data_IF_023473224839
#
_entry.id   IF_023473224839
#
_cell.length_a   1.000
_cell.length_b   1.000
_cell.length_c   1.000
_cell.angle_alpha   90.00
_cell.angle_beta   90.00
_cell.angle_gamma   90.00
#
_symmetry.space_group_name_H-M   'P 1'
#
loop_
_entity.id
_entity.type
_entity.pdbx_description
1 polymer ?
#
# COMPACT_ATOMS: atom_id res chain seq x y z
N UNK A 1 -3.40 -23.59 -37.79
CA UNK A 1 -2.76 -23.34 -36.46
C UNK A 1 -1.81 -21.72 -36.91
N UNK A 2 -2.37 -20.72 -36.25
CA UNK A 2 -2.06 -19.42 -36.41
C UNK A 2 -0.44 -19.12 -35.22
N UNK A 3 -0.03 -18.63 -34.97
CA UNK A 3 1.08 -18.42 -34.28
C UNK A 3 0.66 -18.09 -32.62
N UNK A 4 0.81 -19.23 -31.76
CA UNK A 4 0.27 -19.11 -30.44
C UNK A 4 1.61 -17.78 -30.17
N UNK A 5 0.62 -16.52 -30.06
CA UNK A 5 1.18 -15.61 -29.10
C UNK A 5 2.01 -16.04 -28.06
N UNK A 6 2.91 -15.75 -27.51
CA UNK A 6 3.87 -15.82 -26.59
C UNK A 6 2.95 -15.00 -25.17
N UNK A 7 1.91 -15.78 -24.28
CA UNK A 7 1.12 -15.44 -23.47
C UNK A 7 1.86 -14.21 -22.37
N UNK A 8 3.53 -14.54 -21.90
CA UNK A 8 3.98 -13.56 -21.72
C UNK A 8 4.06 -12.53 -22.19
N UNK A 9 4.40 -12.60 -23.61
CA UNK A 9 5.17 -11.20 -24.48
C UNK A 9 3.47 -10.48 -24.30
N UNK A 10 2.23 -11.20 -24.51
CA UNK A 10 0.72 -10.47 -24.91
C UNK A 10 0.36 -9.92 -22.94
N UNK A 11 0.98 -10.41 -22.26
CA UNK A 11 0.35 -10.14 -21.08
C UNK A 11 1.27 -8.62 -20.76
N UNK A 12 2.37 -8.59 -21.35
CA UNK A 12 3.37 -7.13 -21.00
C UNK A 12 2.95 -6.25 -21.92
N UNK A 13 2.48 -6.68 -23.21
CA UNK A 13 2.11 -5.54 -23.89
C UNK A 13 0.72 -4.93 -23.43
N UNK A 14 -0.02 -5.61 -22.58
CA UNK A 14 -1.85 -5.50 -21.35
C UNK A 14 -1.10 -4.38 -20.40
N UNK A 15 0.09 -4.86 -19.87
CA UNK A 15 0.32 -4.41 -18.71
C UNK A 15 0.59 -2.98 -19.16
N UNK A 16 2.04 -2.75 -20.13
CA UNK A 16 2.35 -1.40 -20.98
C UNK A 16 1.46 -0.51 -20.74
N UNK A 17 0.19 -1.30 -21.34
CA UNK A 17 -1.19 -0.24 -22.27
C UNK A 17 -1.97 0.25 -21.32
N UNK A 18 -2.00 -0.67 -20.31
CA UNK A 18 -2.70 -0.05 -19.15
C UNK A 18 -2.08 0.95 -18.11
N UNK A 19 -0.63 0.78 -17.83
CA UNK A 19 -0.07 1.76 -17.57
C UNK A 19 -0.21 3.13 -18.21
N UNK A 20 0.16 2.98 -19.11
CA UNK A 20 0.27 4.00 -20.07
C UNK A 20 -1.56 5.08 -20.05
N UNK A 21 -2.33 4.08 -20.44
CA UNK A 21 -3.53 4.55 -20.43
C UNK A 21 -3.89 5.06 -19.27
N UNK A 22 -3.73 5.14 -17.95
CA UNK A 22 -3.75 5.19 -16.63
C UNK A 22 -2.68 6.24 -16.76
N UNK A 23 -1.92 6.68 -17.19
CA UNK A 23 -0.80 7.93 -17.02
C UNK A 23 -0.03 7.91 -15.73
N UNK A 24 -0.20 6.33 -15.46
CA UNK A 24 0.89 6.02 -14.21
C UNK A 24 2.47 6.42 -14.73
N UNK A 25 3.27 6.93 -13.90
CA UNK A 25 4.38 7.06 -13.77
C UNK A 25 5.12 5.53 -13.50
N UNK A 26 5.86 4.45 -14.34
CA UNK A 26 6.52 3.61 -14.22
C UNK A 26 7.72 3.38 -14.71
N UNK A 27 8.40 2.37 -14.00
CA UNK A 27 10.08 1.61 -14.97
C UNK A 27 10.09 -0.07 -15.00
N UNK A 28 10.89 -0.52 -16.07
CA UNK A 28 10.72 -1.39 -16.27
C UNK A 28 12.19 -2.15 -16.15
N UNK A 29 12.62 -2.71 -14.91
CA UNK A 29 13.99 -2.78 -14.98
C UNK A 29 14.38 -4.02 -15.27
N UNK A 30 14.03 -5.20 -15.36
CA UNK A 30 14.02 -6.08 -16.40
C UNK A 30 12.98 -6.29 -17.30
N UNK A 31 13.12 -7.50 -18.00
CA UNK A 31 12.03 -8.20 -19.01
C UNK A 31 11.06 -8.51 -18.22
N UNK A 32 10.02 -8.09 -18.32
CA UNK A 32 8.63 -8.41 -17.68
C UNK A 32 8.49 -8.18 -16.33
N UNK A 33 9.51 -7.26 -16.07
CA UNK A 33 9.27 -6.59 -14.64
C UNK A 33 8.84 -5.11 -14.87
N UNK A 34 7.97 -4.66 -14.22
CA UNK A 34 6.98 -3.56 -14.05
C UNK A 34 7.06 -2.73 -12.39
N UNK A 35 7.78 -1.62 -12.50
CA UNK A 35 7.58 -0.73 -11.01
C UNK A 35 6.81 0.49 -10.93
N UNK A 36 5.59 0.44 -10.62
CA UNK A 36 4.87 1.57 -10.64
C UNK A 36 4.18 2.27 -9.52
N UNK A 37 4.67 3.66 -10.04
CA UNK A 37 4.19 4.52 -8.50
C UNK A 37 3.22 5.07 -8.46
N UNK A 38 2.19 4.38 -7.84
CA UNK A 38 0.35 4.86 -7.67
C UNK A 38 0.63 6.11 -7.00
N UNK A 39 0.00 7.22 -7.22
CA UNK A 39 -0.13 8.41 -6.36
C UNK A 39 -1.63 8.18 -5.36
N UNK A 40 -0.83 8.15 -3.86
CA UNK A 40 -1.83 8.34 -2.76
C UNK A 40 -2.23 10.01 -2.21
N UNK A 41 -3.15 9.86 -1.20
CA UNK A 41 -3.99 11.11 -0.80
C UNK A 41 -2.76 10.70 0.80
N UNK A 42 -2.65 9.82 1.54
CA UNK A 42 -2.29 9.80 2.64
C UNK A 42 -1.17 9.37 2.79
N UNK A 43 -0.51 8.22 1.58
CA UNK A 43 0.98 8.49 1.55
C UNK A 43 1.26 9.06 0.42
N UNK A 44 2.37 9.30 0.66
CA UNK A 44 2.81 10.47 -1.08
C UNK A 44 2.99 9.10 -2.11
N UNK A 45 3.20 8.32 -1.99
CA UNK A 45 3.50 7.65 -2.96
C UNK A 45 3.56 5.94 -2.77
N UNK A 46 2.28 5.11 -3.58
CA UNK A 46 2.61 3.79 -3.17
C UNK A 46 3.21 3.12 -4.21
N UNK A 47 4.66 2.35 -3.90
CA UNK A 47 5.35 1.41 -5.07
C UNK A 47 4.97 0.30 -5.27
N UNK A 48 4.23 -0.13 -6.39
CA UNK A 48 3.79 -1.64 -6.98
C UNK A 48 4.66 -2.24 -7.95
N UNK A 49 5.06 -3.69 -7.59
CA UNK A 49 5.83 -4.26 -8.35
C UNK A 49 4.86 -4.84 -9.10
N UNK A 50 4.84 -5.09 -10.79
CA UNK A 50 4.30 -6.23 -11.35
C UNK A 50 5.18 -7.41 -11.97
N UNK A 51 5.53 -8.27 -11.79
CA UNK A 51 6.21 -9.18 -12.45
C UNK A 51 5.64 -10.36 -13.15
N UNK A 52 5.55 -10.27 -14.82
CA UNK A 52 5.18 -11.79 -15.49
C UNK A 52 6.15 -12.70 -15.60
N UNK A 53 5.72 -13.68 -14.83
CA UNK A 53 6.24 -15.40 -14.87
C UNK A 53 5.91 -15.73 -15.90
N UNK A 54 6.25 -16.68 -16.09
CA UNK A 54 5.97 -18.35 -16.67
C UNK A 54 4.88 -18.24 -17.09
N UNK A 55 3.96 -18.55 -15.83
CA UNK A 55 2.55 -18.89 -16.01
C UNK A 55 1.74 -18.06 -14.74
N UNK A 56 2.19 -16.65 -14.32
CA UNK A 56 1.58 -15.92 -13.87
C UNK A 56 2.11 -14.34 -13.75
N UNK A 57 1.14 -13.45 -13.50
CA UNK A 57 1.46 -12.14 -13.14
C UNK A 57 1.47 -12.24 -11.31
N UNK A 58 2.87 -12.03 -10.72
CA UNK A 58 2.62 -11.56 -9.44
C UNK A 58 2.52 -10.09 -9.50
N UNK A 59 2.03 -9.57 -8.11
CA UNK A 59 2.03 -8.11 -7.59
C UNK A 59 2.75 -8.15 -6.76
N UNK A 60 3.26 -7.24 -5.97
CA UNK A 60 3.87 -6.96 -4.74
C UNK A 60 3.88 -5.78 -4.47
N UNK A 61 3.33 -5.03 -3.58
CA UNK A 61 2.97 -3.52 -2.96
C UNK A 61 3.66 -3.48 -1.60
N UNK A 62 4.28 -2.34 -1.54
CA UNK A 62 5.01 -2.29 -0.33
C UNK A 62 3.94 -1.49 0.83
N UNK A 63 3.17 -1.53 2.00
CA UNK A 63 2.39 -0.61 2.73
C UNK A 63 2.95 -0.45 3.71
N UNK A 64 3.68 -0.67 4.49
CA UNK A 64 4.47 -0.31 5.89
C UNK A 64 5.77 -0.80 6.58
N UNK A 65 6.45 -0.57 7.09
CA UNK A 65 7.91 -1.24 7.52
C UNK A 65 7.06 -2.39 9.12
N UNK A 66 7.55 -3.02 9.44
CA UNK A 66 7.64 -3.94 10.98
C UNK A 66 6.51 -2.96 11.90
N UNK A 67 5.85 -3.48 12.22
CA UNK A 67 4.65 -2.79 13.49
C UNK A 67 6.28 -2.27 14.80
N UNK A 68 6.40 -0.97 15.55
CA UNK A 68 6.71 -1.21 16.35
C UNK A 68 6.56 -1.63 17.66
N UNK A 69 4.91 -1.66 17.82
CA UNK A 69 4.46 -2.35 18.71
C UNK A 69 2.69 -3.36 18.39
N UNK A 70 1.88 -3.67 19.43
CA UNK A 70 0.87 -4.25 19.10
C UNK A 70 1.21 -5.25 17.33
N UNK A 71 1.75 -5.92 17.70
CA UNK A 71 1.48 -6.87 16.41
C UNK A 71 0.77 -8.02 16.13
N UNK A 72 0.10 -8.50 17.41
CA UNK A 72 -1.14 -9.44 17.38
C UNK A 72 -2.10 -8.59 17.22
N UNK A 73 -2.71 -7.37 17.30
CA UNK A 73 -3.34 -6.80 16.80
C UNK A 73 -3.33 -6.39 15.27
N UNK A 74 -2.60 -5.73 14.43
CA UNK A 74 -2.01 -5.67 13.61
C UNK A 74 -2.35 -6.74 12.68
N UNK A 75 -1.94 -7.63 13.14
CA UNK A 75 -1.68 -8.76 12.16
C UNK A 75 -3.45 -9.76 12.33
N UNK A 76 -4.22 -9.43 13.11
CA UNK A 76 -5.63 -10.11 12.99
C UNK A 76 -6.66 -9.23 12.40
N UNK A 77 -6.02 -7.64 12.49
CA UNK A 77 -6.51 -6.72 11.25
C UNK A 77 -6.21 -7.04 10.13
N UNK A 78 -4.90 -6.95 9.77
CA UNK A 78 -4.52 -7.94 8.30
C UNK A 78 -5.40 -9.11 7.78
N UNK A 79 -5.49 -9.86 8.88
CA UNK A 79 -6.30 -11.31 8.32
C UNK A 79 -7.91 -10.93 8.02
N UNK A 80 -8.30 -10.18 9.04
CA UNK A 80 -9.95 -9.60 8.34
C UNK A 80 -9.94 -9.40 7.64
N UNK A 81 -9.19 -7.91 7.40
CA UNK A 81 -9.25 -7.61 6.02
C UNK A 81 -9.20 -7.64 5.13
N UNK A 82 -8.26 -8.80 4.92
CA UNK A 82 -8.11 -10.21 3.70
C UNK A 82 -9.10 -10.58 3.30
N UNK A 83 -10.14 -10.65 3.63
CA UNK A 83 -11.83 -11.37 3.68
C UNK A 83 -12.10 -10.28 2.59
N UNK A 84 -12.00 -9.03 2.66
CA UNK A 84 -12.80 -8.27 1.47
C UNK A 84 -12.19 -7.53 0.34
N UNK A 85 -10.84 -7.99 0.09
CA UNK A 85 -9.74 -7.90 -0.93
C UNK A 85 -9.89 -8.22 -2.47
N UNK A 86 -9.67 -7.69 -3.14
CA UNK A 86 -10.14 -8.13 -4.59
C UNK A 86 -8.63 -8.54 -5.06
N UNK A 87 -8.40 -9.32 -5.89
CA UNK A 87 -6.73 -9.96 -6.65
C UNK A 87 -5.56 -9.98 -5.39
N UNK A 88 -5.26 -9.07 -4.53
CA UNK A 88 -4.42 -8.99 -3.33
C UNK A 88 -4.89 -9.38 -1.91
N UNK A 89 -3.63 -10.05 -1.29
CA UNK A 89 -3.65 -10.31 0.24
C UNK A 89 -2.51 -9.38 0.92
N UNK A 90 -3.13 -8.83 2.18
CA UNK A 90 -1.91 -8.81 3.35
C UNK A 90 -0.92 -10.11 3.27
N UNK A 91 0.51 -9.61 3.44
CA UNK A 91 1.31 -10.72 3.64
C UNK A 91 2.40 -9.22 4.44
N UNK A 92 3.32 -10.40 4.96
CA UNK A 92 4.16 -10.50 5.86
C UNK A 92 5.60 -10.94 5.82
N UNK A 93 6.96 -9.99 5.74
CA UNK A 93 7.80 -10.65 5.09
C UNK A 93 8.81 -11.25 6.65
N UNK A 94 9.48 -11.60 6.49
CA UNK A 94 10.91 -12.25 7.47
C UNK A 94 11.09 -11.22 8.27
N UNK A 95 11.32 -9.69 7.79
CA UNK A 95 11.41 -8.61 8.71
C UNK A 95 10.29 -8.42 8.80
N UNK A 96 9.10 -8.86 9.26
CA UNK A 96 7.86 -8.34 9.66
C UNK A 96 7.41 -6.86 9.00
N UNK A 97 7.80 -6.48 7.89
CA UNK A 97 7.45 -5.75 6.76
C UNK A 97 6.15 -5.97 6.32
N UNK A 98 5.20 -5.01 5.81
CA UNK A 98 3.32 -5.39 5.60
C UNK A 98 4.07 -4.75 3.99
N UNK A 99 2.83 -6.28 3.87
CA UNK A 99 2.85 -5.95 1.95
C UNK A 99 1.32 -6.36 1.37
N UNK A 100 0.90 -5.66 0.35
CA UNK A 100 0.12 -6.25 -0.54
C UNK A 100 0.58 -7.14 -1.90
N UNK A 101 0.09 -8.44 -1.52
CA UNK A 101 0.82 -9.14 -2.77
C UNK A 101 -0.55 -10.27 -3.37
N UNK A 102 -0.30 -10.35 -4.61
CA UNK A 102 -1.35 -11.06 -5.32
C UNK A 102 -0.84 -11.88 -6.67
N UNK A 103 -1.55 -12.73 -7.18
CA UNK A 103 -0.72 -13.72 -7.72
C UNK A 103 -1.76 -13.90 -8.92
N UNK A 104 -1.93 -13.72 -10.22
CA UNK A 104 -2.98 -13.56 -11.14
C UNK A 104 -2.67 -14.94 -12.30
N UNK A 105 -3.21 -15.63 -12.93
CA UNK A 105 -3.14 -16.16 -14.15
C UNK A 105 -3.23 -15.02 -15.27
N UNK A 106 -1.90 -15.64 -16.41
CA UNK A 106 -1.97 -14.46 -17.24
C UNK A 106 -3.19 -14.54 -18.25
N UNK A 107 -4.10 -15.38 -18.46
CA UNK A 107 -5.13 -15.66 -19.02
C UNK A 107 -6.07 -14.41 -18.41
N UNK A 108 -6.17 -13.81 -16.89
CA UNK A 108 -6.54 -13.08 -16.54
C UNK A 108 -6.20 -11.82 -16.68
N UNK A 109 -5.43 -11.45 -17.36
CA UNK A 109 -4.70 -10.08 -17.50
C UNK A 109 -5.30 -9.62 -18.26
N UNK A 110 -5.90 -8.21 -17.97
CA UNK A 110 -6.91 -7.83 -19.16
C UNK A 110 -6.83 -6.50 -18.74
N UNK A 111 -6.77 -4.76 -19.30
CA UNK A 111 -6.64 -3.86 -19.27
C UNK A 111 -7.67 -3.59 -17.66
N UNK A 112 -8.84 -3.86 -17.93
CA UNK A 112 -9.72 -3.36 -16.78
C UNK A 112 -9.09 -4.46 -15.06
N UNK A 113 -9.15 -5.66 -15.85
CA UNK A 113 -8.07 -6.14 -14.40
C UNK A 113 -6.96 -5.62 -14.21
N UNK A 114 -6.24 -5.22 -14.21
CA UNK A 114 -5.03 -4.28 -13.93
C UNK A 114 -5.49 -3.12 -13.71
N UNK A 115 -6.69 -2.49 -14.11
CA UNK A 115 -6.82 -1.54 -13.52
C UNK A 115 -7.63 -1.44 -12.20
N UNK A 116 -8.27 -2.33 -12.08
CA UNK A 116 -9.14 -3.14 -10.59
C UNK A 116 -7.92 -3.56 -9.63
N UNK A 117 -7.20 -4.27 -10.18
CA UNK A 117 -6.31 -4.37 -9.49
C UNK A 117 -5.06 -3.18 -8.77
N UNK A 118 -4.75 -2.11 -9.54
CA UNK A 118 -3.94 -1.45 -9.44
C UNK A 118 -5.21 -0.40 -8.26
N UNK A 119 -6.12 -0.42 -8.74
CA UNK A 119 -7.48 0.66 -7.57
C UNK A 119 -7.18 -0.13 -6.65
N UNK A 120 -6.89 -1.93 -6.42
CA UNK A 120 -7.25 -2.14 -4.97
C UNK A 120 -5.89 -2.14 -4.18
N UNK A 121 -5.13 -2.03 -4.86
CA UNK A 121 -3.77 -1.84 -4.52
C UNK A 121 -3.45 -0.53 -3.70
N UNK A 122 -3.74 0.78 -4.63
CA UNK A 122 -4.03 1.84 -4.06
C UNK A 122 -4.82 2.04 -2.87
N UNK A 123 -6.53 1.86 -2.50
CA UNK A 123 -6.94 2.09 -2.11
C UNK A 123 -6.36 1.17 -0.50
N UNK A 124 -6.04 0.01 -0.50
CA UNK A 124 -5.95 -0.70 0.94
C UNK A 124 -4.49 -0.61 1.10
N UNK A 125 -3.73 0.20 0.53
CA UNK A 125 -1.99 0.84 0.92
C UNK A 125 -2.20 2.15 1.38
N UNK A 126 -2.76 3.06 0.87
CA UNK A 126 -3.24 4.05 1.36
C UNK A 126 -4.11 4.48 2.50
N UNK A 127 -5.43 3.82 2.29
CA UNK A 127 -6.50 3.80 3.01
C UNK A 127 -6.55 3.28 3.86
N UNK A 128 -5.78 2.18 4.58
CA UNK A 128 -4.98 1.60 5.77
C UNK A 128 -4.04 2.26 6.67
N UNK A 129 -2.97 3.23 5.62
CA UNK A 129 -2.10 3.74 6.30
C UNK A 129 -2.27 4.42 7.55
N UNK A 130 -2.95 5.16 7.59
CA UNK A 130 -3.10 5.94 9.30
C UNK A 130 -3.60 4.75 10.30
N UNK A 131 -4.49 3.85 9.85
CA UNK A 131 -4.46 2.88 10.44
C UNK A 131 -3.78 2.10 11.33
N UNK A 132 -3.27 1.64 10.53
CA UNK A 132 -1.68 0.70 10.68
C UNK A 132 -0.76 1.44 11.63
N UNK A 133 -0.47 2.63 11.20
CA UNK A 133 0.19 3.79 11.87
C UNK A 133 -0.47 3.74 13.73
N UNK A 134 -1.37 4.30 13.34
CA UNK A 134 -2.29 4.10 14.97
C UNK A 134 -1.85 2.80 15.98
N UNK A 135 -2.20 1.75 15.16
CA UNK A 135 -2.66 0.39 15.97
C UNK A 135 -0.53 0.04 16.66
N UNK A 136 0.05 0.31 15.23
CA UNK A 136 1.84 -0.13 15.58
C UNK A 136 2.74 0.87 15.62
N UNK A 137 2.53 2.00 15.69
CA UNK A 137 3.45 3.18 15.63
C UNK A 137 3.22 4.45 16.86
N UNK A 138 2.32 4.36 17.34
CA UNK A 138 1.48 5.02 18.72
C UNK A 138 2.16 5.62 19.53
N UNK A 139 3.25 4.68 20.03
CA UNK A 139 3.97 5.02 20.85
C UNK A 139 5.29 6.23 20.12
N UNK A 140 6.22 5.49 19.24
CA UNK A 140 6.60 6.65 18.41
C UNK A 140 5.88 8.02 17.91
N UNK A 141 4.95 7.91 17.48
CA UNK A 141 3.87 9.16 17.13
C UNK A 141 4.02 10.15 18.20
N UNK A 142 3.81 9.33 19.24
CA UNK A 142 3.69 10.78 20.37
C UNK A 142 5.05 11.07 20.49
N UNK A 143 6.06 10.33 20.83
CA UNK A 143 7.41 10.64 20.44
C UNK A 143 7.67 12.18 19.91
N UNK A 144 7.96 11.63 18.44
CA UNK A 144 8.03 12.16 17.59
C UNK A 144 7.42 13.68 17.33
N UNK A 145 5.76 13.79 18.03
CA UNK A 145 5.64 14.80 18.04
C UNK A 145 5.97 15.92 19.36
N UNK A 146 6.23 15.07 20.22
CA UNK A 146 7.28 15.88 21.59
C UNK A 146 8.44 16.22 21.10
N UNK A 147 8.84 15.69 20.25
CA UNK A 147 10.20 16.22 19.77
C UNK A 147 10.35 17.31 18.92
N UNK A 148 9.12 17.46 17.67
CA UNK A 148 8.94 18.40 17.00
C UNK A 148 8.71 20.05 17.88
N UNK A 149 7.39 19.15 18.67
CA UNK A 149 6.77 20.98 19.28
C UNK A 149 7.82 21.27 20.17
N UNK A 150 8.58 20.51 20.92
CA UNK A 150 9.62 21.17 21.96
C UNK A 150 10.98 21.63 20.60
N UNK A 151 11.13 21.40 19.54
CA UNK A 151 12.09 22.02 18.65
C UNK A 151 11.48 23.41 17.90
N UNK A 152 9.87 23.55 17.67
CA UNK A 152 9.53 24.42 17.15
C UNK A 152 9.00 24.32 15.70
N UNK A 153 9.06 22.50 14.81
CA UNK A 153 9.42 21.97 13.64
C UNK A 153 7.78 21.26 13.54
N UNK A 154 8.03 21.73 11.75
CA UNK A 154 6.19 21.68 11.13
C UNK A 154 5.62 20.32 11.82
N UNK A 155 4.55 19.98 12.28
CA UNK A 155 3.53 18.62 12.62
C UNK A 155 2.55 18.49 11.57
N UNK A 156 2.57 19.46 10.76
CA UNK A 156 1.66 19.16 9.53
C UNK A 156 1.68 17.67 9.44
N UNK A 157 2.45 16.67 8.86
CA UNK A 157 2.48 15.45 8.52
C UNK A 157 1.52 13.96 10.01
N UNK A 158 1.70 15.12 11.00
CA UNK A 158 0.99 14.18 12.27
C UNK A 158 -0.25 14.85 12.89
N UNK A 159 -0.53 15.68 11.62
CA UNK A 159 -2.32 15.91 12.06
C UNK A 159 -3.29 14.98 12.19
N UNK A 160 -3.11 14.40 11.41
CA UNK A 160 -3.80 13.09 11.05
C UNK A 160 -4.07 12.05 12.66
N UNK A 161 -2.97 12.49 13.18
CA UNK A 161 -2.79 11.80 14.85
C UNK A 161 -2.81 12.23 16.03
N UNK A 162 -3.68 13.33 15.95
CA UNK A 162 -3.86 14.51 17.31
C UNK A 162 -4.68 13.98 18.39
N UNK A 163 -5.33 13.09 18.03
CA UNK A 163 -5.91 12.38 19.34
C UNK A 163 -5.02 11.05 19.96
N UNK A 164 -3.61 11.29 19.30
CA UNK A 164 -2.88 10.11 20.08
C UNK A 164 -2.09 11.18 20.73
N UNK A 165 -2.14 13.25 20.71
CA UNK A 165 -0.92 13.27 20.89
C UNK A 165 -1.63 14.17 21.84
N UNK A 166 -2.74 14.26 21.75
CA UNK A 166 -3.57 14.98 23.36
C UNK A 166 -3.93 16.23 23.54
N UNK A 167 -4.20 16.55 21.73
CA UNK A 167 -4.59 18.10 21.71
C UNK A 167 -6.15 17.82 21.77
N UNK A 168 -6.82 16.86 21.45
CA UNK A 168 -8.07 16.91 21.77
C UNK A 168 -8.59 16.69 23.74
N UNK A 169 -8.43 17.66 24.09
CA UNK A 169 -8.82 17.69 25.72
C UNK A 169 -8.39 19.06 26.27
N UNK A 170 -8.39 20.49 26.16
CA UNK A 170 -8.02 21.11 26.82
C UNK A 170 -9.00 22.22 26.52
N UNK A 171 -10.33 21.75 26.49
CA UNK A 171 -11.93 22.40 26.36
C UNK A 171 -12.75 22.37 26.98
N UNK A 172 -12.68 21.94 28.83
CA UNK A 172 -14.10 21.34 29.40
C UNK A 172 -14.10 22.14 31.27
N UNK A 173 -13.23 22.82 31.16
CA UNK A 173 -13.17 23.41 32.45
C UNK A 173 -14.36 24.62 32.33
N UNK A 174 -15.62 24.25 32.65
CA UNK A 174 -16.73 24.59 33.23
C UNK A 174 -17.08 24.48 34.71
N UNK A 175 -15.72 25.04 35.51
CA UNK A 175 -16.50 25.05 36.78
C UNK A 175 -17.89 25.82 37.24
N UNK A 176 -18.27 26.05 38.25
CA UNK A 176 -19.38 26.17 39.15
C UNK A 176 -20.40 27.20 38.96
#
# INVERSE_FOLDING_TARGET
MSPSSDPTATTTTVLRQALEDAGLEWESPSVGSFVVTLPGTRKLSTTCSLVVGRHSLSVNAFVVRCPDENHAAVHRWLLERNTRLYGVGYAIDQHGDIYLVGRLPLAAVTLEAVDQLLGAVLENADGSFNTLLEMGFASAIRKEYAWRTARGESTRNLAAFKHLTGEAGADGTVEG
#
